data_IF_211096857852
#
_entry.id   IF_211096857852
#
_cell.length_a   1.000
_cell.length_b   1.000
_cell.length_c   1.000
_cell.angle_alpha   90.00
_cell.angle_beta   90.00
_cell.angle_gamma   90.00
#
_symmetry.space_group_name_H-M   'P 1'
#
loop_
_entity.id
_entity.type
_entity.pdbx_description
1 polymer ?
#
# COMPACT_ATOMS: atom_id res chain seq x y z
N UNK A 1 0.52 -12.04 -17.48
CA UNK A 1 1.51 -13.10 -17.62
C UNK A 1 0.52 -14.01 -17.18
N UNK A 2 0.65 -15.89 -17.43
CA UNK A 2 -0.11 -16.80 -17.30
C UNK A 2 0.30 -17.09 -15.86
N UNK A 3 -0.92 -17.41 -14.89
CA UNK A 3 -0.97 -18.29 -13.82
C UNK A 3 -0.77 -17.33 -12.58
N UNK A 4 -0.83 -15.61 -12.96
CA UNK A 4 -0.41 -15.23 -11.55
C UNK A 4 -1.51 -15.53 -10.38
N UNK A 5 -1.14 -15.43 -9.33
CA UNK A 5 -2.02 -15.76 -8.62
C UNK A 5 -1.94 -14.81 -6.80
N UNK A 6 -3.04 -15.17 -6.12
CA UNK A 6 -3.03 -14.65 -5.08
C UNK A 6 -2.08 -14.55 -3.99
N UNK A 7 -0.91 -15.53 -4.43
CA UNK A 7 0.44 -15.45 -3.77
C UNK A 7 1.30 -14.47 -3.83
N UNK A 8 1.51 -14.26 -5.30
CA UNK A 8 2.31 -13.60 -6.18
C UNK A 8 2.22 -12.07 -5.61
N UNK A 9 0.81 -11.40 -5.79
CA UNK A 9 0.34 -10.33 -5.28
C UNK A 9 0.73 -10.12 -3.65
N UNK A 10 0.95 -11.27 -2.87
CA UNK A 10 0.76 -11.36 -1.30
C UNK A 10 2.53 -10.99 -1.03
N UNK A 11 3.18 -11.57 -1.95
CA UNK A 11 4.41 -11.39 -1.84
C UNK A 11 5.38 -10.63 -2.48
N UNK A 12 4.92 -9.97 -3.61
CA UNK A 12 5.36 -8.54 -3.88
C UNK A 12 4.65 -7.31 -2.90
N UNK A 13 3.36 -7.74 -2.27
CA UNK A 13 3.32 -6.25 -1.33
C UNK A 13 4.02 -6.82 -0.40
N UNK A 14 4.26 -8.22 0.34
CA UNK A 14 5.39 -7.86 1.37
C UNK A 14 6.74 -7.42 1.20
N UNK A 15 7.25 -7.76 -0.47
CA UNK A 15 8.60 -6.93 -0.76
C UNK A 15 8.72 -5.56 -0.52
N UNK A 16 7.54 -5.17 -1.32
CA UNK A 16 7.45 -3.29 -1.52
C UNK A 16 6.55 -2.94 0.39
N UNK A 17 6.44 -3.34 0.66
CA UNK A 17 6.38 -3.03 2.29
C UNK A 17 7.69 -2.87 3.42
N UNK A 18 8.63 -3.59 3.04
CA UNK A 18 9.77 -4.22 3.32
C UNK A 18 10.74 -3.23 2.98
N UNK A 19 10.98 -2.73 1.48
CA UNK A 19 11.89 -1.89 1.08
C UNK A 19 11.14 -0.25 1.52
N UNK A 20 9.85 -0.43 1.56
CA UNK A 20 9.32 1.23 2.09
C UNK A 20 9.85 1.29 3.79
N UNK A 21 9.10 0.68 4.71
CA UNK A 21 8.68 0.45 6.09
C UNK A 21 9.95 -0.57 7.08
N UNK A 22 11.07 -1.25 6.47
CA UNK A 22 12.31 -2.27 6.90
C UNK A 22 12.03 -3.46 7.16
N UNK A 23 13.05 -4.05 7.07
CA UNK A 23 12.81 -5.62 6.93
C UNK A 23 12.16 -5.95 8.22
N UNK A 24 11.55 -5.88 9.21
CA UNK A 24 11.01 -6.48 10.00
C UNK A 24 9.27 -6.44 10.08
N UNK A 25 9.15 -5.94 9.23
CA UNK A 25 7.50 -5.39 8.93
C UNK A 25 6.60 -6.37 8.50
N UNK A 26 5.56 -6.83 8.90
CA UNK A 26 4.82 -7.53 8.52
C UNK A 26 3.34 -7.29 7.67
N UNK A 27 2.70 -8.02 7.20
CA UNK A 27 2.08 -7.33 6.21
C UNK A 27 0.78 -8.27 6.79
N UNK A 28 -1.14 -7.55 6.78
CA UNK A 28 -2.22 -8.30 7.20
C UNK A 28 -3.25 -7.96 6.07
N UNK A 29 -3.62 -8.73 5.51
CA UNK A 29 -4.55 -8.63 4.53
C UNK A 29 -5.79 -8.95 5.02
N UNK A 30 -6.92 -8.17 4.67
CA UNK A 30 -8.24 -7.96 5.50
C UNK A 30 -9.24 -7.91 4.32
N UNK A 31 -10.19 -9.09 4.11
CA UNK A 31 -11.04 -9.08 2.78
C UNK A 31 -11.65 -8.17 2.78
N UNK A 32 -11.53 -7.33 1.73
CA UNK A 32 -12.84 -6.47 1.26
C UNK A 32 -13.30 -6.11 0.24
N UNK A 33 -14.01 -5.19 -0.46
CA UNK A 33 -14.61 -5.37 -1.62
C UNK A 33 -14.27 -4.34 -2.54
N UNK A 34 -13.69 -4.55 -3.96
CA UNK A 34 -13.39 -3.64 -4.99
C UNK A 34 -14.03 -3.73 -6.13
N UNK A 35 -14.97 -2.79 -6.90
CA UNK A 35 -15.87 -3.31 -7.72
C UNK A 35 -15.04 -3.72 -9.29
N UNK A 36 -13.28 -3.37 -9.31
CA UNK A 36 -12.60 -3.77 -10.36
C UNK A 36 -11.94 -5.13 -10.10
N UNK A 37 -11.78 -5.72 -8.69
CA UNK A 37 -11.18 -6.97 -8.05
C UNK A 37 -11.84 -8.29 -7.36
N UNK A 38 -11.15 -9.24 -7.72
CA UNK A 38 -12.06 -10.36 -7.10
C UNK A 38 -11.38 -11.47 -7.02
N UNK A 39 -10.53 -11.94 -5.83
CA UNK A 39 -10.97 -11.55 -4.32
C UNK A 39 -9.93 -10.71 -4.27
N UNK A 40 -10.82 -9.36 -3.30
CA UNK A 40 -10.03 -7.99 -2.44
C UNK A 40 -9.68 -7.89 -1.58
N UNK A 41 -8.69 -7.26 -1.06
CA UNK A 41 -8.13 -7.29 0.28
C UNK A 41 -7.64 -6.09 0.41
N UNK A 42 -8.01 -5.28 1.90
CA UNK A 42 -7.33 -4.22 2.26
C UNK A 42 -6.13 -4.52 2.99
N UNK A 43 -4.97 -4.31 2.93
CA UNK A 43 -3.70 -4.02 3.15
C UNK A 43 -2.72 -3.34 4.49
N UNK A 44 -2.77 -3.83 5.57
CA UNK A 44 -1.93 -3.42 6.75
C UNK A 44 -0.79 -3.33 7.08
N UNK A 45 0.07 -2.74 7.54
CA UNK A 45 1.34 -3.20 7.79
C UNK A 45 1.52 -2.90 9.21
N UNK A 46 2.51 -3.79 9.92
CA UNK A 46 2.84 -3.69 11.33
C UNK A 46 3.50 -2.23 11.29
N UNK A 47 3.25 -1.94 12.77
CA UNK A 47 3.20 -0.09 12.77
C UNK A 47 4.75 -0.67 13.42
N UNK A 48 5.86 0.33 11.86
CA UNK A 48 7.31 0.27 12.16
C UNK A 48 7.43 1.60 12.87
N UNK A 49 6.81 2.38 13.51
CA UNK A 49 6.85 3.79 14.56
C UNK A 49 7.11 3.39 16.16
N UNK A 50 6.21 2.33 16.21
CA UNK A 50 5.99 1.33 17.87
C UNK A 50 6.14 -0.03 18.03
N UNK A 51 6.96 -0.25 16.66
CA UNK A 51 7.46 -1.78 16.77
C UNK A 51 6.31 -2.47 17.11
N UNK A 52 4.99 -2.10 16.82
CA UNK A 52 3.49 -2.86 17.17
C UNK A 52 2.92 -3.16 18.53
N UNK A 53 4.11 -2.11 19.27
CA UNK A 53 3.21 -2.13 20.87
C UNK A 53 2.34 -1.39 20.82
N UNK A 54 1.67 -0.37 20.17
CA UNK A 54 0.64 0.57 19.65
C UNK A 54 1.07 1.47 20.32
N UNK A 55 0.48 2.30 19.36
CA UNK A 55 0.98 4.11 19.57
C UNK A 55 -0.59 5.09 18.94
N UNK A 56 -0.63 6.33 19.24
CA UNK A 56 -1.92 7.39 18.35
C UNK A 56 -1.86 6.91 16.74
N UNK A 57 -0.68 6.89 16.63
CA UNK A 57 -0.70 6.22 14.49
C UNK A 57 -1.84 5.31 14.09
N UNK A 58 -1.20 4.21 15.15
CA UNK A 58 -1.74 3.10 14.73
C UNK A 58 -3.02 2.81 15.43
N UNK A 59 -3.56 3.84 16.30
CA UNK A 59 -4.45 3.63 17.25
C UNK A 59 -4.60 2.63 18.02
N UNK A 60 -3.63 2.10 18.37
CA UNK A 60 -3.17 1.59 19.48
C UNK A 60 -3.41 -0.07 18.90
N UNK A 61 -3.50 -0.26 18.05
CA UNK A 61 -3.97 -1.38 17.36
C UNK A 61 -2.54 -2.81 16.86
N UNK A 62 -1.60 -1.96 16.66
CA UNK A 62 -0.09 -2.31 16.02
C UNK A 62 0.06 -2.33 14.94
N UNK A 63 -1.44 -2.52 14.20
CA UNK A 63 -1.47 -2.22 12.46
C UNK A 63 -1.90 -0.69 12.08
N UNK A 64 -1.09 -0.59 10.92
CA UNK A 64 -1.57 1.11 9.80
C UNK A 64 -2.23 0.45 8.45
N UNK A 65 -3.78 0.41 8.62
CA UNK A 65 -3.73 0.65 6.68
C UNK A 65 -3.08 1.68 5.80
N UNK A 66 -2.45 0.86 4.95
CA UNK A 66 -1.93 1.57 3.95
C UNK A 66 -1.82 1.40 2.08
N UNK A 67 -2.94 0.68 2.04
CA UNK A 67 -3.44 0.21 0.41
C UNK A 67 -4.39 -0.82 0.39
N UNK A 68 -5.11 -0.86 -0.84
CA UNK A 68 -6.21 -1.99 -1.16
C UNK A 68 -5.43 -2.40 -2.20
N UNK A 69 -5.47 -3.60 -2.50
CA UNK A 69 -5.73 -4.55 -3.65
C UNK A 69 -6.08 -5.58 -3.56
N UNK A 70 -6.02 -6.84 -5.13
CA UNK A 70 -6.63 -7.33 -5.52
C UNK A 70 -6.43 -8.51 -6.66
N UNK A 71 -7.00 -9.54 -6.96
CA UNK A 71 -6.75 -9.71 -7.83
C UNK A 71 -7.84 -8.77 -8.82
N UNK A 72 -7.40 -9.05 -10.66
CA UNK A 72 -8.24 -7.80 -11.24
C UNK A 72 -9.20 -9.35 -11.83
N UNK A 73 -10.46 -7.98 -11.84
CA UNK A 73 -11.72 -8.82 -12.25
C UNK A 73 -11.83 -9.34 -13.84
N UNK A 74 -12.07 -10.76 -13.77
CA UNK A 74 -12.58 -11.20 -15.11
C UNK A 74 -12.76 -10.14 -16.34
N UNK A 75 -14.29 -9.47 -15.78
CA UNK A 75 -15.20 -8.67 -16.82
C UNK A 75 -14.14 -7.46 -16.90
N UNK A 76 -12.95 -7.05 -16.21
CA UNK A 76 -12.51 -6.02 -16.43
C UNK A 76 -11.17 -6.03 -17.50
N UNK A 77 -10.60 -7.40 -17.43
CA UNK A 77 -9.82 -7.90 -18.24
C UNK A 77 -10.46 -8.12 -19.75
N UNK A 78 -11.69 -8.19 -19.84
CA UNK A 78 -12.29 -9.01 -21.15
C UNK A 78 -12.76 -7.29 -21.77
N UNK A 79 -13.44 -6.50 -21.02
CA UNK A 79 -13.16 -5.39 -21.35
C UNK A 79 -11.98 -4.78 -21.77
N UNK A 80 -10.55 -4.81 -21.67
CA UNK A 80 -9.69 -4.08 -22.24
C UNK A 80 -9.45 -5.35 -23.76
N UNK A 81 -9.94 -6.25 -24.20
CA UNK A 81 -9.47 -7.60 -25.03
C UNK A 81 -8.47 -8.32 -24.58
N UNK A 82 -8.45 -9.14 -23.23
CA UNK A 82 -7.68 -9.73 -22.39
C UNK A 82 -8.49 -10.48 -21.95
N UNK A 83 -7.70 -11.88 -22.42
CA UNK A 83 -8.59 -13.42 -22.64
C UNK A 83 -8.27 -13.38 -21.26
N UNK A 84 -9.60 -13.94 -20.40
CA UNK A 84 -9.57 -13.66 -18.36
C UNK A 84 -8.99 -15.67 -18.09
N UNK A 85 -9.50 -16.27 -19.57
CA UNK A 85 -9.48 -18.06 -19.46
C UNK A 85 -7.82 -18.00 -18.64
N UNK A 86 -7.24 -17.04 -20.49
CA UNK A 86 -5.82 -17.67 -20.42
C UNK A 86 -4.51 -17.09 -19.37
N UNK A 87 -5.42 -15.21 -19.17
CA UNK A 87 -4.05 -14.26 -18.55
C UNK A 87 -5.28 -14.14 -17.32
N UNK A 88 -4.19 -13.73 -16.08
CA UNK A 88 -4.75 -13.48 -14.54
C UNK A 88 -4.03 -12.60 -14.21
N UNK A 89 -4.31 -11.21 -13.67
CA UNK A 89 -3.29 -10.30 -12.92
C UNK A 89 -3.78 -10.36 -11.45
N UNK A 90 -3.06 -9.40 -10.84
CA UNK A 90 -3.54 -8.86 -9.43
C UNK A 90 -3.42 -7.52 -10.20
N UNK A 91 -3.82 -6.49 -9.45
CA UNK A 91 -4.22 -4.63 -8.63
C UNK A 91 -3.82 -4.10 -7.55
N UNK A 92 -2.85 -2.91 -7.38
CA UNK A 92 -3.06 -1.92 -6.17
C UNK A 92 -3.01 -1.08 -6.24
N UNK A 93 -3.13 -0.42 -5.55
CA UNK A 93 -3.54 0.78 -5.01
C UNK A 93 -2.85 1.34 -3.77
N UNK A 94 -2.68 3.14 -3.19
CA UNK A 94 -1.98 3.34 -2.48
C UNK A 94 -2.20 5.26 -2.52
N UNK A 95 -2.22 5.88 -1.26
CA UNK A 95 -2.21 7.07 -1.62
C UNK A 95 -0.61 7.76 -1.10
N UNK A 96 0.02 8.36 -1.79
CA UNK A 96 1.48 8.46 -1.79
C UNK A 96 1.53 9.41 -0.85
N UNK A 97 0.82 10.49 -0.31
CA UNK A 97 0.46 11.71 1.12
C UNK A 97 0.95 10.97 1.91
N UNK A 98 -0.17 9.82 1.70
CA UNK A 98 -0.46 8.77 3.48
C UNK A 98 0.88 8.20 3.51
N UNK A 99 1.93 7.51 2.91
CA UNK A 99 2.65 6.86 2.65
C UNK A 99 3.93 7.74 3.26
N UNK A 100 3.71 9.43 2.87
CA UNK A 100 5.06 10.43 3.40
C UNK A 100 4.55 11.17 4.54
N UNK A 101 3.32 11.06 5.27
CA UNK A 101 2.94 11.53 6.02
C UNK A 101 3.90 10.09 7.57
N UNK A 102 3.57 9.32 6.75
CA UNK A 102 3.53 7.89 7.71
C UNK A 102 5.11 7.95 8.01
N UNK A 103 5.84 8.19 7.04
CA UNK A 103 7.37 7.73 6.62
C UNK A 103 7.94 9.29 7.24
N UNK A 104 7.56 10.29 7.33
CA UNK A 104 7.99 11.61 7.80
C UNK A 104 8.02 12.51 8.65
N UNK A 105 6.63 11.90 9.51
CA UNK A 105 5.80 12.15 10.50
C UNK A 105 5.24 13.53 10.09
N UNK A 106 4.57 13.65 9.10
CA UNK A 106 4.26 14.88 8.55
C UNK A 106 2.93 14.39 9.22
N UNK A 107 1.94 15.89 9.77
CA UNK A 107 0.84 15.94 10.81
C UNK A 107 -0.32 16.43 9.86
N UNK A 108 -0.34 17.23 8.41
CA UNK A 108 -0.76 17.61 7.72
C UNK A 108 -0.91 17.96 6.22
N UNK A 109 -1.62 17.20 5.66
CA UNK A 109 -1.65 17.06 3.90
C UNK A 109 -1.41 18.43 3.77
N UNK A 110 -2.16 19.32 3.90
CA UNK A 110 -2.65 20.84 3.16
C UNK A 110 -1.00 21.23 3.00
N UNK A 111 0.27 20.45 3.58
CA UNK A 111 1.70 20.86 3.62
C UNK A 111 2.26 20.23 2.11
N UNK A 112 1.86 19.84 1.48
CA UNK A 112 1.74 19.27 0.25
C UNK A 112 1.67 19.86 -0.86
N UNK A 113 0.64 21.05 -0.58
CA UNK A 113 -0.14 21.64 -1.64
C UNK A 113 -0.14 23.21 -1.40
N UNK A 114 0.07 23.29 0.25
CA UNK A 114 0.92 25.08 0.19
C UNK A 114 2.03 26.03 -0.35
N UNK A 115 3.11 24.62 -1.20
CA UNK A 115 4.35 24.98 -1.50
C UNK A 115 5.71 26.15 -0.83
N UNK A 116 5.19 25.85 0.73
CA UNK A 116 6.04 26.64 1.84
C UNK A 116 7.79 25.91 1.50
N UNK A 117 8.12 26.74 1.04
CA UNK A 117 9.52 26.72 0.64
C UNK A 117 10.44 26.02 2.37
N UNK A 118 10.11 26.60 3.27
CA UNK A 118 10.26 26.00 4.63
C UNK A 118 10.29 24.11 5.02
N UNK A 119 9.16 23.85 4.22
CA UNK A 119 8.65 22.27 4.32
C UNK A 119 9.61 22.15 3.35
N UNK A 120 9.93 22.40 1.97
CA UNK A 120 10.04 21.55 0.87
C UNK A 120 11.55 21.83 0.83
N UNK A 121 12.42 22.70 1.59
CA UNK A 121 13.99 22.34 2.28
C UNK A 121 14.23 21.54 2.69
N UNK A 122 13.05 20.84 3.22
CA UNK A 122 13.37 19.68 4.90
C UNK A 122 13.95 18.12 3.91
N UNK A 123 13.57 18.61 3.04
CA UNK A 123 13.57 16.83 1.36
C UNK A 123 14.68 17.20 0.52
N UNK A 124 16.24 17.76 0.80
CA UNK A 124 17.02 18.19 -0.42
C UNK A 124 17.73 17.40 -0.05
N UNK A 125 18.48 16.71 1.09
CA UNK A 125 19.17 15.47 1.44
C UNK A 125 18.90 14.01 0.45
N UNK A 126 19.80 13.24 0.50
CA UNK A 126 20.02 11.88 -0.03
C UNK A 126 19.37 11.23 0.94
N UNK A 127 17.99 10.84 0.56
CA UNK A 127 17.63 9.42 1.93
C UNK A 127 18.54 8.62 1.73
N UNK A 128 19.86 7.92 2.50
CA UNK A 128 20.44 7.23 2.00
C UNK A 128 19.74 5.71 2.83
#
# INVERSE_FOLDING_TARGET
DEGVSFADMKQTLLLFAREMYGEDVRIRLRPSYFPFTEPSAEMDVSCFICNAKGCNICKYTGWVEILGCGMVDPQVLENCGIDSERYTGFAWGMGIERQAMLLYGINDIRYFFENDVRFLRQFRAVVD
#
